data_IF_532315317284
#
_entry.id   IF_532315317284
#
_cell.length_a   1.000
_cell.length_b   1.000
_cell.length_c   1.000
_cell.angle_alpha   90.00
_cell.angle_beta   90.00
_cell.angle_gamma   90.00
#
_symmetry.space_group_name_H-M   'P 1'
#
loop_
_entity.id
_entity.type
_entity.pdbx_description
1 polymer ?
#
# COMPACT_ATOMS: atom_id res chain seq x y z
N UNK A 1 46.36 -29.45 -14.63
CA UNK A 1 44.92 -28.76 -14.99
C UNK A 1 44.31 -28.33 -13.28
N UNK A 2 45.10 -28.54 -12.22
CA UNK A 2 44.33 -28.06 -11.33
C UNK A 2 44.69 -26.20 -10.44
N UNK A 3 45.32 -25.81 -10.88
CA UNK A 3 45.54 -24.40 -10.43
C UNK A 3 44.60 -23.89 -11.20
N UNK A 4 44.08 -23.67 -12.17
CA UNK A 4 43.38 -23.16 -12.93
C UNK A 4 41.49 -23.07 -12.64
N UNK A 5 41.66 -24.27 -11.66
CA UNK A 5 40.15 -24.62 -11.42
C UNK A 5 39.89 -23.36 -10.17
N UNK A 6 40.85 -23.66 -9.33
CA UNK A 6 40.79 -22.84 -8.22
C UNK A 6 40.57 -21.37 -8.31
N UNK A 7 41.27 -21.00 -9.31
CA UNK A 7 41.53 -19.00 -9.59
C UNK A 7 39.89 -19.03 -10.42
N UNK A 8 39.35 -19.58 -10.85
CA UNK A 8 37.72 -19.14 -11.41
C UNK A 8 36.68 -19.48 -9.89
N UNK A 9 37.03 -20.29 -8.94
CA UNK A 9 35.74 -20.34 -7.88
C UNK A 9 36.21 -19.02 -7.12
N UNK A 10 37.79 -18.15 -6.91
CA UNK A 10 37.54 -17.05 -6.43
C UNK A 10 36.85 -15.98 -6.96
N UNK A 11 36.79 -15.76 -8.12
CA UNK A 11 36.21 -14.60 -9.18
C UNK A 11 34.61 -15.19 -9.19
N UNK A 12 33.92 -15.84 -8.83
CA UNK A 12 32.84 -16.08 -8.65
C UNK A 12 32.31 -15.61 -7.30
N UNK A 13 33.21 -15.98 -6.52
CA UNK A 13 32.69 -15.67 -5.20
C UNK A 13 32.63 -13.87 -4.48
N UNK A 14 32.90 -13.19 -5.59
CA UNK A 14 32.66 -11.67 -5.23
C UNK A 14 31.53 -11.14 -6.54
N UNK A 15 31.02 -12.16 -6.92
CA UNK A 15 29.91 -11.16 -7.72
C UNK A 15 28.51 -10.92 -7.16
N UNK A 16 28.39 -11.95 -6.17
CA UNK A 16 27.02 -11.51 -5.05
C UNK A 16 26.60 -10.50 -4.13
N UNK A 17 27.54 -9.77 -3.73
CA UNK A 17 27.28 -9.39 -2.87
C UNK A 17 26.78 -7.86 -2.64
N UNK A 18 25.71 -7.45 -4.25
CA UNK A 18 25.43 -6.41 -4.42
C UNK A 18 23.74 -6.44 -4.29
N UNK A 19 23.17 -7.59 -3.26
CA UNK A 19 22.02 -7.97 -3.11
C UNK A 19 21.94 -6.14 -2.37
N UNK A 20 20.67 -5.62 -2.61
CA UNK A 20 20.55 -4.32 -2.11
C UNK A 20 19.99 -4.79 -0.37
N UNK A 21 21.06 -4.13 0.99
CA UNK A 21 21.34 -4.94 1.90
C UNK A 21 20.50 -3.94 2.66
N UNK A 22 19.45 -4.37 3.66
CA UNK A 22 18.25 -3.99 3.90
C UNK A 22 18.93 -3.04 5.38
N UNK A 23 19.20 -1.94 5.40
CA UNK A 23 19.47 -1.66 6.78
C UNK A 23 17.88 -1.12 7.64
N UNK A 24 18.22 -0.63 8.41
CA UNK A 24 16.89 -0.31 9.67
C UNK A 24 16.51 1.07 9.29
N UNK A 25 17.62 2.45 8.99
CA UNK A 25 17.36 3.28 8.35
C UNK A 25 16.20 3.33 6.34
N UNK A 26 16.72 2.12 5.34
CA UNK A 26 15.91 1.81 4.37
C UNK A 26 14.66 0.83 4.34
N UNK A 27 14.47 0.15 5.74
CA UNK A 27 13.39 -0.10 6.01
C UNK A 27 12.47 0.78 6.84
N UNK A 28 12.50 1.61 7.07
CA UNK A 28 11.59 2.32 7.53
C UNK A 28 11.49 3.61 6.41
N UNK A 29 12.10 4.36 5.30
CA UNK A 29 11.69 5.07 4.83
C UNK A 29 10.84 4.25 3.39
N UNK A 30 11.08 3.18 3.54
CA UNK A 30 10.16 2.26 2.76
C UNK A 30 9.07 1.82 3.36
N UNK A 31 8.50 1.87 4.46
CA UNK A 31 7.71 2.00 5.35
C UNK A 31 6.96 3.51 5.48
N UNK A 32 7.70 4.54 6.05
CA UNK A 32 6.95 5.69 5.75
C UNK A 32 6.61 6.03 4.30
N UNK A 33 7.35 6.02 2.93
CA UNK A 33 7.04 6.11 1.80
C UNK A 33 5.67 5.40 1.33
N UNK A 34 5.62 3.89 1.82
CA UNK A 34 4.29 3.49 1.35
C UNK A 34 3.42 3.93 2.09
N UNK A 35 3.27 3.99 3.12
CA UNK A 35 2.16 4.45 4.11
C UNK A 35 1.56 5.81 3.41
N UNK A 36 2.62 7.18 3.35
CA UNK A 36 2.28 8.21 2.57
C UNK A 36 1.47 8.30 1.21
N UNK A 37 2.42 7.59 0.42
CA UNK A 37 1.76 7.19 -1.17
C UNK A 37 0.63 6.65 -0.78
N UNK A 38 0.10 5.70 0.09
CA UNK A 38 -1.35 4.73 0.24
C UNK A 38 -2.05 5.89 0.80
N UNK A 39 -1.50 6.70 1.34
CA UNK A 39 -2.74 7.85 1.81
C UNK A 39 -3.39 8.81 0.86
N UNK A 40 -1.98 9.25 -0.25
CA UNK A 40 -2.59 9.70 -1.33
C UNK A 40 -3.07 9.01 -2.32
N UNK A 41 -2.80 8.46 -2.32
CA UNK A 41 -3.92 6.71 -3.42
C UNK A 41 -5.09 7.16 -3.06
N UNK A 42 -5.26 6.99 -2.06
CA UNK A 42 -6.76 7.02 -1.06
C UNK A 42 -7.77 8.12 -0.83
N UNK A 43 -6.95 9.32 -0.82
CA UNK A 43 -7.93 10.49 -0.74
C UNK A 43 -7.98 11.32 -2.19
N UNK A 44 -6.76 10.93 -3.35
CA UNK A 44 -7.28 11.07 -4.82
C UNK A 44 -8.27 10.03 -4.82
N UNK A 45 -8.59 9.03 -4.80
CA UNK A 45 -9.66 8.35 -4.75
C UNK A 45 -11.22 8.54 -4.50
N UNK A 46 -10.94 8.87 -3.26
CA UNK A 46 -12.47 9.47 -2.42
C UNK A 46 -13.11 10.92 -3.06
N UNK A 47 -11.80 11.72 -3.36
CA UNK A 47 -11.74 13.23 -3.92
C UNK A 47 -12.74 12.71 -5.63
N UNK A 48 -11.69 11.96 -6.24
CA UNK A 48 -12.50 11.94 -7.61
C UNK A 48 -14.04 11.48 -7.60
N UNK A 49 -13.90 10.62 -6.54
CA UNK A 49 -15.55 9.42 -6.67
C UNK A 49 -16.41 9.86 -5.99
N UNK A 50 -16.17 10.34 -5.38
CA UNK A 50 -17.42 11.47 -4.66
C UNK A 50 -18.02 12.39 -5.82
N UNK A 51 -17.47 13.45 -6.72
CA UNK A 51 -17.98 13.53 -7.91
C UNK A 51 -18.89 12.59 -9.00
N UNK A 52 -18.47 11.86 -8.77
CA UNK A 52 -19.16 10.67 -9.60
C UNK A 52 -20.65 10.16 -8.85
N UNK A 53 -20.88 10.37 -7.36
CA UNK A 53 -22.10 9.81 -7.51
C UNK A 53 -23.71 10.55 -7.71
N UNK A 54 -24.43 9.81 -7.64
CA UNK A 54 -25.83 10.39 -8.59
C UNK A 54 -25.45 10.40 -9.74
N UNK A 55 -24.46 10.46 -10.35
CA UNK A 55 -24.27 10.85 -11.95
C UNK A 55 -23.81 9.31 -12.92
N UNK A 56 -25.12 9.10 -13.60
CA UNK A 56 -25.42 7.85 -14.14
C UNK A 56 -23.84 7.93 -15.66
N UNK A 57 -24.35 9.27 -16.45
CA UNK A 57 -22.95 9.70 -17.04
C UNK A 57 -21.57 9.23 -16.78
N UNK A 58 -21.26 9.04 -15.67
CA UNK A 58 -20.12 9.34 -14.71
C UNK A 58 -19.84 7.73 -14.53
N UNK A 59 -20.35 6.69 -14.93
CA UNK A 59 -20.30 5.16 -14.62
C UNK A 59 -18.79 4.91 -15.40
N UNK A 60 -18.49 5.14 -16.27
CA UNK A 60 -17.25 4.90 -17.21
C UNK A 60 -15.95 5.01 -15.97
N UNK A 61 -16.16 6.58 -15.95
CA UNK A 61 -15.24 7.29 -15.12
C UNK A 61 -15.09 6.70 -14.18
N UNK A 62 -15.78 6.85 -13.13
CA UNK A 62 -15.36 5.74 -12.59
C UNK A 62 -15.19 4.72 -11.82
N UNK A 63 -15.85 3.77 -13.39
CA UNK A 63 -14.93 2.39 -13.21
C UNK A 63 -13.64 1.99 -13.74
N UNK A 64 -13.32 3.50 -14.59
CA UNK A 64 -11.66 3.97 -14.97
C UNK A 64 -10.62 4.05 -13.70
N UNK A 65 -11.00 4.59 -12.75
CA UNK A 65 -10.44 5.50 -11.36
C UNK A 65 -10.34 4.17 -10.55
N UNK A 66 -11.68 3.21 -10.50
CA UNK A 66 -11.65 2.02 -9.93
C UNK A 66 -10.34 1.12 -10.20
N UNK A 67 -9.86 0.96 -11.06
CA UNK A 67 -9.14 0.24 -11.92
C UNK A 67 -7.54 0.87 -11.69
N UNK A 68 -8.01 2.10 -12.09
CA UNK A 68 -6.76 3.10 -11.97
C UNK A 68 -5.82 2.81 -10.41
N UNK A 69 -6.54 3.20 -9.58
CA UNK A 69 -6.78 2.81 -8.44
C UNK A 69 -6.12 1.37 -7.93
N UNK A 70 -6.44 0.23 -8.17
CA UNK A 70 -6.23 -0.62 -8.07
C UNK A 70 -5.22 -1.07 -8.82
N UNK A 71 -4.60 -0.56 -9.75
CA UNK A 71 -2.87 -0.76 -10.21
C UNK A 71 -2.15 -0.18 -8.92
N UNK A 72 -2.03 1.26 -9.41
CA UNK A 72 -1.52 1.80 -8.05
C UNK A 72 -0.88 1.14 -6.66
N UNK A 73 -2.19 0.65 -6.24
CA UNK A 73 -2.03 -0.14 -4.85
C UNK A 73 -1.38 -1.10 -5.27
N UNK A 74 -1.77 -2.17 -6.01
CA UNK A 74 -0.74 -3.40 -6.65
C UNK A 74 0.76 -3.28 -6.51
N UNK A 75 0.97 -2.04 -7.51
CA UNK A 75 2.51 -1.85 -7.66
C UNK A 75 3.06 -1.45 -6.61
N UNK A 76 2.20 -0.32 -5.93
CA UNK A 76 3.00 0.17 -4.70
C UNK A 76 3.36 -0.79 -3.82
N UNK A 77 2.51 -1.50 -3.44
CA UNK A 77 2.52 -2.84 -2.51
C UNK A 77 3.96 -4.07 -2.28
N UNK A 78 4.14 -3.98 -3.61
CA UNK A 78 5.57 -4.67 -3.83
C UNK A 78 6.73 -4.24 -3.24
N UNK A 79 6.76 -2.57 -3.02
CA UNK A 79 8.16 -2.15 -2.29
C UNK A 79 8.00 -3.00 -1.05
N UNK A 80 7.06 -2.88 -0.15
CA UNK A 80 6.65 -3.97 1.10
C UNK A 80 6.65 -5.23 1.36
N UNK A 81 6.53 -5.35 0.46
CA UNK A 81 6.48 -7.38 0.77
C UNK A 81 7.56 -7.73 0.22
N UNK A 82 8.16 -6.85 -0.36
CA UNK A 82 10.03 -7.07 -0.43
C UNK A 82 10.73 -6.92 0.64
N UNK A 83 10.37 -6.09 1.83
CA UNK A 83 11.20 -5.94 3.08
C UNK A 83 10.89 -7.19 3.75
N UNK A 84 12.01 -7.43 4.81
CA UNK A 84 11.97 -8.42 5.87
C UNK A 84 12.13 -7.77 6.97
N UNK A 85 10.97 -7.78 7.84
CA UNK A 85 10.56 -7.33 8.98
C UNK A 85 11.92 -7.52 9.92
N UNK A 86 12.31 -6.03 10.78
CA UNK A 86 13.31 -5.79 11.89
C UNK A 86 13.01 -5.84 13.34
N UNK A 87 12.21 -6.19 14.50
CA UNK A 87 11.36 -6.11 15.78
C UNK A 87 10.81 -4.95 14.98
N UNK A 88 9.53 -5.11 14.16
CA UNK A 88 8.51 -3.49 13.44
C UNK A 88 7.26 -3.91 14.36
N UNK A 89 7.28 -4.93 15.26
CA UNK A 89 6.19 -4.50 15.90
C UNK A 89 4.55 -5.09 15.07
N UNK A 90 4.95 -5.84 14.15
CA UNK A 90 3.91 -5.68 13.12
C UNK A 90 3.79 -4.65 11.99
N UNK A 91 4.74 -3.65 11.87
CA UNK A 91 4.28 -3.02 11.21
C UNK A 91 4.28 -3.22 10.09
N UNK A 92 4.97 -3.84 9.43
CA UNK A 92 4.99 -4.17 7.80
C UNK A 92 3.56 -4.87 7.54
N UNK A 93 3.19 -5.75 8.62
CA UNK A 93 1.89 -7.21 7.93
C UNK A 93 1.01 -5.63 8.18
N UNK A 94 0.85 -5.03 9.09
CA UNK A 94 -0.37 -3.70 9.23
C UNK A 94 0.01 -2.89 8.09
N UNK A 95 0.76 -2.27 7.22
CA UNK A 95 0.97 -1.94 6.22
C UNK A 95 0.23 -2.70 4.84
N UNK A 96 0.64 -3.93 5.01
CA UNK A 96 0.24 -4.65 3.75
C UNK A 96 -1.40 -5.34 4.06
N UNK A 97 -1.79 -5.09 5.60
CA UNK A 97 -3.17 -5.39 5.80
C UNK A 97 -4.18 -3.84 5.28
N UNK A 98 -3.62 -3.10 5.24
CA UNK A 98 -4.28 -1.08 4.65
C UNK A 98 -4.10 -1.29 3.32
N UNK A 99 -3.27 -2.03 2.39
CA UNK A 99 -3.03 -2.22 1.15
C UNK A 99 -3.68 -3.25 0.39
N UNK A 100 -4.13 -4.03 1.06
CA UNK A 100 -5.08 -5.22 0.62
C UNK A 100 -7.16 -4.61 1.25
N UNK A 101 -6.92 -4.01 2.27
CA UNK A 101 -8.52 -3.19 2.71
C UNK A 101 -8.47 -2.52 1.82
N UNK A 102 -7.61 -1.43 0.77
CA UNK A 102 -8.23 -0.41 0.06
C UNK A 102 -8.44 -1.35 -1.60
N UNK A 103 -7.46 -2.29 -1.75
CA UNK A 103 -8.02 -3.62 -2.84
C UNK A 103 -9.30 -4.19 -3.00
N UNK A 104 -9.65 -4.22 -1.23
CA UNK A 104 -11.14 -4.87 -1.38
C UNK A 104 -12.06 -3.92 -1.35
N UNK A 105 -11.64 -2.74 -1.10
CA UNK A 105 -12.71 -1.72 -0.90
C UNK A 105 -13.08 -1.27 -2.74
N UNK A 106 -11.79 -1.54 -3.34
CA UNK A 106 -11.70 -0.95 -5.19
C UNK A 106 -12.67 -2.14 -6.09
N UNK A 107 -12.80 -3.41 -5.32
CA UNK A 107 -13.34 -4.94 -5.89
C UNK A 107 -14.49 -4.16 -4.93
N UNK A 108 -15.33 -4.20 -4.02
CA UNK A 108 -16.39 -3.98 -3.44
C UNK A 108 -17.16 -2.52 -4.31
N UNK A 109 -16.58 -1.45 -4.32
CA UNK A 109 -17.04 -0.29 -5.38
C UNK A 109 -17.43 -0.84 -7.31
N UNK A 110 -16.40 -1.55 -7.68
CA UNK A 110 -16.48 -2.55 -8.67
C UNK A 110 -17.89 -2.47 -8.81
N UNK A 111 -17.98 -3.89 -8.30
CA UNK A 111 -19.52 -4.37 -7.22
C UNK A 111 -20.78 -3.58 -7.79
N UNK A 112 -20.47 -2.59 -6.69
CA UNK A 112 -21.53 -1.32 -6.56
C UNK A 112 -21.78 0.23 -7.49
N UNK A 113 -20.81 -0.24 -8.77
CA UNK A 113 -20.62 1.22 -9.48
C UNK A 113 -22.31 1.65 -10.16
N UNK A 114 -23.08 0.90 -10.28
CA UNK A 114 -24.34 1.60 -10.94
C UNK A 114 -25.00 2.14 -9.62
N UNK A 115 -25.17 1.26 -8.50
CA UNK A 115 -25.60 1.80 -7.25
C UNK A 115 -25.06 3.06 -6.82
N UNK A 116 -23.71 3.48 -6.71
CA UNK A 116 -22.92 4.14 -6.38
C UNK A 116 -23.08 5.76 -7.82
N UNK A 117 -23.58 5.67 -8.85
CA UNK A 117 -24.04 6.31 -10.08
C UNK A 117 -25.22 7.00 -10.33
N UNK A 118 -26.04 6.01 -9.64
CA UNK A 118 -27.64 6.25 -9.79
C UNK A 118 -28.20 7.31 -9.38
N UNK A 119 -28.82 8.21 -9.98
CA UNK A 119 -29.36 9.36 -9.77
C UNK A 119 -30.37 9.03 -8.39
N UNK A 120 -30.39 9.96 -7.78
CA UNK A 120 -31.39 9.68 -5.92
C UNK A 120 -30.73 8.08 -4.92
N UNK A 121 -30.04 7.99 -5.48
CA UNK A 121 -28.91 7.06 -4.19
C UNK A 121 -27.81 7.97 -3.99
N UNK A 122 -27.97 9.11 -3.88
CA UNK A 122 -26.65 9.36 -2.63
C UNK A 122 -26.44 9.06 -1.38
N UNK A 123 -27.30 9.50 -0.61
CA UNK A 123 -27.12 8.37 0.96
C UNK A 123 -27.00 7.19 0.90
N UNK A 124 -27.09 6.16 -0.26
CA UNK A 124 -26.91 4.62 0.36
C UNK A 124 -25.64 4.48 -0.62
N UNK A 125 -24.98 5.91 -1.22
CA UNK A 125 -23.93 5.28 -1.98
C UNK A 125 -22.56 5.95 -1.03
N UNK A 126 -23.17 6.99 -0.39
CA UNK A 126 -22.37 7.34 1.15
C UNK A 126 -21.92 6.20 1.78
N UNK A 127 -23.16 5.48 2.22
CA UNK A 127 -22.80 4.67 3.22
C UNK A 127 -21.93 3.39 2.40
N UNK A 128 -21.93 2.72 1.35
CA UNK A 128 -21.10 2.26 0.63
C UNK A 128 -19.43 2.48 0.84
N UNK A 129 -19.01 3.99 0.62
CA UNK A 129 -18.03 4.72 1.32
C UNK A 129 -17.40 4.74 2.86
N UNK A 130 -18.46 4.54 3.50
CA UNK A 130 -18.20 4.36 5.25
C UNK A 130 -17.40 3.62 5.66
N UNK A 131 -17.95 2.17 5.52
CA UNK A 131 -17.25 0.87 6.28
C UNK A 131 -15.86 1.00 5.83
N UNK A 132 -15.36 0.95 4.48
CA UNK A 132 -14.09 0.59 3.60
C UNK A 132 -13.12 2.21 4.32
N UNK A 133 -13.88 3.69 4.75
CA UNK A 133 -12.82 4.42 4.97
C UNK A 133 -12.68 4.11 6.24
N UNK A 134 -13.76 3.73 7.25
CA UNK A 134 -13.66 3.68 8.75
C UNK A 134 -12.28 2.89 8.72
N UNK A 135 -12.09 1.41 7.99
CA UNK A 135 -11.30 0.23 7.67
C UNK A 135 -9.95 0.71 7.70
N UNK A 136 -10.10 1.74 6.48
CA UNK A 136 -8.80 2.73 6.53
C UNK A 136 -7.98 3.32 7.28
N UNK A 137 -9.14 3.97 8.09
CA UNK A 137 -8.37 5.29 8.98
C UNK A 137 -8.24 4.64 10.32
N UNK A 138 -8.61 3.50 10.75
CA UNK A 138 -8.24 2.44 11.95
C UNK A 138 -7.00 2.01 11.79
N UNK A 139 -6.74 1.39 10.17
CA UNK A 139 -5.59 0.99 9.97
C UNK A 139 -4.30 1.62 9.88
N UNK A 140 -5.11 3.19 9.50
CA UNK A 140 -3.34 4.66 9.73
C UNK A 140 -3.18 5.05 11.13
N UNK A 141 -4.27 4.78 11.80
CA UNK A 141 -4.15 5.13 13.14
C UNK A 141 -2.14 3.65 13.67
N UNK A 142 -3.35 2.76 13.52
CA UNK A 142 -2.59 1.35 14.28
C UNK A 142 -1.25 2.07 13.61
N UNK A 143 -0.74 1.70 12.36
CA UNK A 143 0.45 2.07 11.57
C UNK A 143 1.27 3.12 12.26
N UNK A 144 0.64 4.71 12.59
CA UNK A 144 1.47 5.73 13.65
C UNK A 144 1.69 4.93 14.45
N UNK A 145 0.75 4.42 15.81
CA UNK A 145 1.16 3.77 16.50
C UNK A 145 2.03 2.95 16.64
N UNK A 146 2.25 2.10 15.64
CA UNK A 146 3.42 0.94 15.52
C UNK A 146 4.60 1.58 14.92
N UNK A 147 5.05 2.89 14.48
CA UNK A 147 6.02 3.37 13.74
C UNK A 147 6.31 3.94 15.26
N UNK A 148 5.72 4.33 16.34
CA UNK A 148 6.19 4.97 17.46
C UNK A 148 6.89 3.81 18.28
N UNK A 149 6.38 2.81 18.11
CA UNK A 149 6.68 1.55 18.91
C UNK A 149 8.48 1.23 18.62
N UNK A 150 7.96 1.10 16.71
CA UNK A 150 9.18 0.68 16.09
C UNK A 150 10.59 1.72 16.59
N UNK A 151 10.26 2.66 15.96
CA UNK A 151 11.10 3.89 16.40
C UNK A 151 11.84 3.99 17.79
N UNK A 152 11.14 3.81 19.14
CA UNK A 152 11.63 3.25 20.41
C UNK A 152 12.67 2.34 20.62
N UNK A 153 11.84 1.29 20.12
CA UNK A 153 12.48 -0.19 19.90
C UNK A 153 13.68 0.01 19.55
N UNK A 154 14.08 0.28 18.16
CA UNK A 154 14.92 0.36 17.70
C UNK A 154 16.03 1.02 17.72
N UNK A 155 16.27 2.65 18.85
CA UNK A 155 16.54 3.94 18.75
C UNK A 155 16.83 4.79 17.71
N UNK A 156 15.48 4.00 16.52
CA UNK A 156 15.60 5.20 15.44
C UNK A 156 14.78 6.36 15.72
N UNK A 157 14.69 7.16 14.49
CA UNK A 157 14.04 8.11 14.51
C UNK A 157 12.98 8.47 14.09
N UNK A 158 11.74 8.56 14.83
CA UNK A 158 10.33 8.97 14.59
C UNK A 158 10.28 9.81 13.12
N UNK A 159 9.77 9.58 12.01
CA UNK A 159 9.78 9.99 10.95
C UNK A 159 8.48 10.23 10.45
#
# INVERSE_FOLDING_TARGET
MKKTILFFLIIFSFAITSCNQQTLETYNNTIVRAHQKLLFINDNFYEKATTYIGKPESKKLLADLIEETKRKVIEDRKAVENLVPFKDHGLRRTILEMYSSTENAMFFYAANTDLITKTGNAEKAFKLFEKPLSEFRELDQLIRELQVQYAYYNKGQLR
#
